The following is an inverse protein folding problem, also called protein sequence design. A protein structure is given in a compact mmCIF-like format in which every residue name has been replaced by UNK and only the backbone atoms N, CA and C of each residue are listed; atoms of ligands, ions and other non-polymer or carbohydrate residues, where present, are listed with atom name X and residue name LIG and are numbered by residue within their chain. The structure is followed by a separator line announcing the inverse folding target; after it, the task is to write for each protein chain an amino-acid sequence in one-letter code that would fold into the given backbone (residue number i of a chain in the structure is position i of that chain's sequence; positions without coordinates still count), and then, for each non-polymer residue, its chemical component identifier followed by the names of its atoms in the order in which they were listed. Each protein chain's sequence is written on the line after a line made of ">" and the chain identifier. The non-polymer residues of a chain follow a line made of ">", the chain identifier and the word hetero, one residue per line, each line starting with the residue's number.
data_IF_688899100372
#
_entry.id   IF_688899100372
#
_cell.length_a   1.000
_cell.length_b   1.000
_cell.length_c   1.000
_cell.angle_alpha   90.00
_cell.angle_beta   90.00
_cell.angle_gamma   90.00
#
_symmetry.space_group_name_H-M   'P 1'
#
loop_
_entity.id
_entity.type
_entity.pdbx_description
1 polymer ?
#
# COMPACT_ATOMS: atom_id res chain seq x y z
N UNK A 1 30.66 1.86 2.55
CA UNK A 1 30.15 1.07 1.58
C UNK A 1 28.48 1.08 1.65
N UNK A 2 27.54 1.41 0.99
CA UNK A 2 25.68 1.65 1.31
C UNK A 2 25.54 0.36 2.14
N UNK A 3 24.54 0.38 3.05
CA UNK A 3 23.86 -0.67 4.34
C UNK A 3 22.46 0.14 4.31
N UNK A 4 21.50 -0.42 3.57
CA UNK A 4 20.55 -0.29 3.53
C UNK A 4 19.43 -0.64 4.00
N UNK A 5 18.35 0.58 4.99
CA UNK A 5 17.26 -0.47 5.59
C UNK A 5 15.92 -0.27 4.36
N UNK A 6 15.46 -1.15 4.28
CA UNK A 6 14.66 -1.42 3.06
C UNK A 6 12.81 -1.47 3.86
N UNK A 7 12.05 -0.41 4.60
CA UNK A 7 10.38 -0.89 5.18
C UNK A 7 10.00 -1.70 4.13
N UNK A 8 9.69 -2.38 4.16
CA UNK A 8 9.10 -2.93 3.49
C UNK A 8 7.14 -3.52 3.63
N UNK A 9 6.85 -4.40 2.55
CA UNK A 9 4.93 -4.60 2.82
C UNK A 9 4.27 -4.48 1.53
N UNK A 10 4.72 -3.97 0.07
CA UNK A 10 4.61 -3.86 -1.09
C UNK A 10 5.72 -4.96 -1.67
N UNK A 11 4.77 -4.95 -3.11
CA UNK A 11 5.22 -5.54 -4.39
C UNK A 11 6.68 -4.41 -4.74
N UNK A 12 6.55 -2.85 -4.68
CA UNK A 12 7.33 -2.70 -4.66
C UNK A 12 8.92 -2.71 -3.86
N UNK A 13 8.24 -3.23 -2.77
CA UNK A 13 9.33 -3.55 -2.03
C UNK A 13 10.30 -4.57 -1.90
N UNK A 14 9.41 -5.38 -2.79
CA UNK A 14 9.97 -6.93 -2.97
C UNK A 14 10.73 -7.01 -4.13
N UNK A 15 10.48 -5.95 -5.41
CA UNK A 15 11.00 -5.55 -6.55
C UNK A 15 12.05 -4.69 -6.30
N UNK A 16 12.33 -4.08 -5.24
CA UNK A 16 13.51 -3.71 -4.59
C UNK A 16 14.36 -4.91 -4.39
N UNK A 17 14.14 -5.12 -3.43
CA UNK A 17 15.04 -6.20 -2.63
C UNK A 17 15.77 -7.18 -3.79
N UNK A 18 14.86 -7.82 -4.48
CA UNK A 18 15.36 -8.45 -5.67
C UNK A 18 16.85 -8.12 -6.35
N UNK A 19 16.26 -6.19 -6.62
CA UNK A 19 17.33 -5.58 -7.07
C UNK A 19 18.72 -4.83 -6.24
N UNK A 20 18.30 -4.36 -5.32
CA UNK A 20 19.66 -4.60 -4.59
C UNK A 20 20.19 -6.18 -4.29
N UNK A 21 19.39 -6.75 -4.01
CA UNK A 21 20.27 -7.97 -4.15
C UNK A 21 21.56 -8.98 -4.72
N UNK A 22 20.90 -8.38 -6.86
CA UNK A 22 21.64 -8.56 -7.86
C UNK A 22 22.85 -7.67 -7.48
N UNK A 23 22.83 -6.46 -7.00
CA UNK A 23 23.53 -5.34 -7.20
C UNK A 23 24.49 -5.71 -6.17
N UNK A 24 24.78 -6.50 -5.06
CA UNK A 24 25.39 -7.16 -4.06
C UNK A 24 25.30 -5.70 -3.17
N UNK A 25 24.06 -4.91 -3.08
CA UNK A 25 24.40 -4.10 -2.11
C UNK A 25 23.95 -4.33 -0.93
N UNK A 26 24.35 -4.18 0.48
CA UNK A 26 24.03 -4.67 1.75
C UNK A 26 22.99 -4.33 2.23
N UNK A 27 21.79 -4.85 2.61
CA UNK A 27 20.58 -4.28 2.90
C UNK A 27 19.98 -5.37 4.42
N UNK A 28 19.18 -4.57 4.37
CA UNK A 28 18.12 -5.46 5.70
C UNK A 28 16.48 -5.16 5.30
N UNK A 29 15.75 -5.93 4.81
CA UNK A 29 14.32 -6.04 4.34
C UNK A 29 13.53 -6.20 6.34
N UNK A 30 12.35 -5.08 6.50
CA UNK A 30 12.36 -4.97 7.46
C UNK A 30 10.20 -5.10 6.78
N UNK A 31 9.93 -6.22 7.60
CA UNK A 31 8.18 -6.38 8.23
C UNK A 31 7.97 -6.32 9.30
N UNK A 32 6.44 -5.31 9.07
CA UNK A 32 5.77 -5.07 10.78
C UNK A 32 5.32 -6.09 10.91
N UNK A 33 5.14 -7.60 10.39
CA UNK A 33 4.62 -8.79 11.65
C UNK A 33 3.22 -8.88 11.17
N UNK A 34 2.52 -8.13 10.28
CA UNK A 34 0.82 -8.11 9.98
C UNK A 34 0.36 -9.21 9.30
N UNK A 35 1.20 -10.21 8.73
CA UNK A 35 0.43 -11.29 8.33
C UNK A 35 1.35 -12.36 8.86
N UNK A 36 0.84 -14.12 8.91
CA UNK A 36 1.78 -14.95 9.58
C UNK A 36 2.36 -15.63 8.82
N UNK A 37 2.29 -15.11 7.68
CA UNK A 37 3.02 -16.10 6.69
C UNK A 37 3.72 -14.82 5.44
N UNK A 38 4.48 -13.87 6.02
CA UNK A 38 5.57 -13.02 5.08
C UNK A 38 5.56 -13.74 3.45
N UNK A 39 5.82 -13.19 2.55
CA UNK A 39 6.39 -13.63 1.04
C UNK A 39 8.37 -13.20 1.95
N UNK A 40 8.61 -14.40 1.61
CA UNK A 40 10.27 -14.44 1.86
C UNK A 40 10.74 -13.75 0.82
N UNK A 41 12.34 -12.84 1.05
CA UNK A 41 12.78 -12.33 0.82
C UNK A 41 14.46 -12.40 0.33
N UNK A 42 14.83 -12.05 -0.74
CA UNK A 42 16.19 -12.68 -0.78
C UNK A 42 17.17 -11.83 0.04
N UNK A 43 17.21 -11.14 1.04
CA UNK A 43 17.74 -9.76 1.66
C UNK A 43 17.46 -10.75 3.78
N UNK A 44 18.73 -10.26 4.34
CA UNK A 44 18.40 -10.79 5.74
C UNK A 44 17.25 -10.32 5.98
N UNK A 45 16.19 -10.74 6.78
CA UNK A 45 14.93 -9.97 6.70
C UNK A 45 14.24 -10.02 8.52
N UNK A 46 14.17 -9.01 8.89
CA UNK A 46 13.80 -9.07 10.43
C UNK A 46 11.85 -8.79 9.80
N UNK A 47 11.56 -8.84 11.17
CA UNK A 47 9.99 -9.22 11.54
C UNK A 47 9.66 -8.24 12.82
N UNK A 48 8.71 -7.18 13.04
CA UNK A 48 8.18 -6.70 13.54
C UNK A 48 8.42 -5.41 14.15
N UNK A 49 7.91 -4.98 15.07
CA UNK A 49 8.18 -3.02 14.76
C UNK A 49 9.25 -2.40 15.63
N UNK A 50 9.42 -1.22 15.28
CA UNK A 50 10.98 -0.40 16.17
C UNK A 50 10.62 -0.05 17.57
N UNK A 51 9.96 -0.15 18.07
CA UNK A 51 9.36 0.80 19.40
C UNK A 51 9.02 2.34 19.01
N UNK A 52 8.15 2.50 17.76
CA UNK A 52 8.68 4.32 17.17
C UNK A 52 9.33 4.58 16.45
N UNK A 53 9.62 6.09 16.10
CA UNK A 53 10.55 6.73 15.90
C UNK A 53 12.43 6.72 16.66
N UNK A 54 12.13 6.67 18.08
CA UNK A 54 13.18 6.54 18.84
C UNK A 54 14.05 5.11 18.55
N UNK A 55 13.26 4.38 18.91
CA UNK A 55 13.91 3.09 18.99
C UNK A 55 14.70 2.62 17.10
N UNK A 56 13.62 2.68 16.19
CA UNK A 56 13.73 3.38 14.42
C UNK A 56 15.16 3.90 14.89
N UNK A 57 15.90 4.62 15.39
CA UNK A 57 16.44 5.11 15.24
C UNK A 57 18.16 5.12 15.74
N UNK A 58 17.92 4.30 17.01
CA UNK A 58 18.75 3.70 17.82
C UNK A 58 19.17 2.32 16.83
N UNK A 59 18.13 1.83 15.95
CA UNK A 59 18.48 0.33 14.91
C UNK A 59 19.39 1.30 13.98
N UNK A 60 19.21 2.57 13.08
CA UNK A 60 19.89 2.99 12.20
C UNK A 60 21.41 3.29 12.49
N UNK A 61 21.15 3.78 13.88
CA UNK A 61 22.96 3.63 14.49
C UNK A 61 23.35 2.65 14.66
N UNK A 62 22.71 1.44 15.35
CA UNK A 62 23.23 0.14 15.80
C UNK A 62 23.58 -0.71 14.67
N UNK A 63 22.78 -0.29 13.36
CA UNK A 63 23.52 -1.22 12.27
C UNK A 63 24.14 -0.70 11.23
N UNK A 64 24.35 1.10 11.65
CA UNK A 64 25.45 1.61 10.55
C UNK A 64 24.56 1.76 9.05
N UNK A 65 23.53 1.62 9.43
CA UNK A 65 22.52 2.23 8.07
C UNK A 65 22.74 3.43 7.14
N UNK A 66 23.22 3.15 6.41
CA UNK A 66 23.71 4.36 5.71
C UNK A 66 22.11 5.12 4.72
N UNK A 67 21.54 4.07 4.36
CA UNK A 67 20.38 4.91 3.53
C UNK A 67 19.07 3.86 4.33
N UNK A 68 17.81 4.66 3.97
CA UNK A 68 16.58 3.98 4.52
C UNK A 68 15.82 4.56 3.27
N UNK A 69 14.92 3.46 2.42
CA UNK A 69 13.83 3.22 1.55
C UNK A 69 12.59 2.85 2.29
N UNK A 70 11.97 3.55 2.15
CA UNK A 70 10.22 3.41 3.12
C UNK A 70 9.64 3.57 1.35
N UNK A 71 9.72 1.78 1.29
CA UNK A 71 8.75 1.08 0.23
C UNK A 71 7.38 0.47 1.12
N UNK A 72 7.25 0.68 2.42
CA UNK A 72 6.16 0.76 2.74
C UNK A 72 4.77 0.85 2.11
N UNK A 73 3.54 0.28 2.37
CA UNK A 73 2.27 0.60 2.33
C UNK A 73 1.80 2.39 2.18
N UNK A 74 1.43 3.26 1.25
CA UNK A 74 1.23 4.81 1.34
C UNK A 74 0.51 4.49 2.42
N UNK A 75 -0.71 3.59 3.00
CA UNK A 75 -1.30 3.88 4.19
C UNK A 75 -1.07 3.45 6.18
N UNK A 76 0.49 2.77 5.15
CA UNK A 76 1.10 2.45 6.55
C UNK A 76 1.88 4.07 7.25
N UNK A 77 1.04 5.09 7.21
CA UNK A 77 1.47 6.15 7.40
C UNK A 77 2.33 6.07 8.68
N UNK A 78 1.94 5.97 10.29
CA UNK A 78 2.51 5.84 11.28
C UNK A 78 4.39 5.50 11.15
N UNK A 79 4.81 4.52 10.29
CA UNK A 79 5.93 4.04 9.73
C UNK A 79 6.54 4.84 9.41
N UNK A 80 5.96 5.58 8.22
CA UNK A 80 6.76 6.41 6.94
C UNK A 80 6.73 7.72 8.22
N UNK A 81 6.17 7.94 9.30
CA UNK A 81 6.19 9.57 10.17
C UNK A 81 7.48 8.77 10.97
N UNK A 82 7.48 8.02 11.81
CA UNK A 82 8.61 7.13 12.30
C UNK A 82 10.11 7.01 11.52
N UNK A 83 9.85 6.54 10.70
CA UNK A 83 11.18 6.82 9.27
C UNK A 83 11.50 8.21 9.01
N UNK A 84 10.56 9.62 8.71
CA UNK A 84 11.14 10.48 8.54
C UNK A 84 11.84 11.48 10.12
N UNK A 85 11.16 10.83 11.24
CA UNK A 85 11.49 11.55 12.57
C UNK A 85 12.82 10.91 12.45
N UNK A 86 12.98 9.30 12.73
CA UNK A 86 14.24 8.59 12.87
C UNK A 86 15.24 9.15 11.98
N UNK A 87 15.01 9.40 10.68
CA UNK A 87 16.35 9.61 9.77
C UNK A 87 16.77 11.43 9.83
N UNK A 88 15.60 12.04 10.49
CA UNK A 88 15.97 13.41 10.52
C UNK A 88 16.79 13.35 11.93
N UNK A 89 16.95 12.73 13.06
CA UNK A 89 17.44 12.63 13.92
C UNK A 89 18.83 11.73 14.00
N UNK A 90 18.87 11.29 12.57
CA UNK A 90 20.17 10.44 12.62
C UNK A 90 21.03 11.24 11.64
N UNK A 91 20.50 11.65 10.68
CA UNK A 91 20.84 12.25 9.40
C UNK A 91 21.09 11.29 8.61
N UNK A 92 20.50 10.47 8.68
CA UNK A 92 20.45 8.98 7.89
C UNK A 92 19.43 9.55 6.41
N UNK A 93 19.78 9.42 5.41
CA UNK A 93 19.51 9.62 4.04
C UNK A 93 17.89 8.78 3.37
N UNK A 94 16.64 8.96 3.60
CA UNK A 94 15.27 8.86 3.47
C UNK A 94 14.96 9.50 2.06
N UNK A 95 14.32 8.06 1.48
CA UNK A 95 13.85 7.85 -0.12
C UNK A 95 12.29 7.09 0.42
N UNK A 96 11.60 7.69 -0.21
CA UNK A 96 10.52 6.68 -0.63
C UNK A 96 9.93 6.51 -1.95
N UNK A 97 9.69 4.79 -1.82
CA UNK A 97 9.69 4.04 -3.04
C UNK A 97 8.06 4.04 -2.77
N UNK A 98 7.63 5.31 -3.92
CA UNK A 98 5.84 5.10 -3.51
C UNK A 98 5.25 5.48 -5.01
N UNK A 99 4.59 4.91 -5.40
CA UNK A 99 3.72 4.95 -6.69
C UNK A 99 2.62 6.18 -6.66
N UNK A 100 2.31 6.27 -7.88
CA UNK A 100 1.54 7.53 -7.92
C UNK A 100 -0.31 6.99 -7.30
N UNK A 101 -0.64 8.07 -6.88
CA UNK A 101 -2.15 7.74 -6.72
C UNK A 101 -2.96 7.74 -8.16
N UNK A 102 -3.87 6.40 -7.79
CA UNK A 102 -4.95 6.32 -8.93
C UNK A 102 -5.50 7.62 -9.26
N UNK A 103 -6.26 8.10 -10.26
CA UNK A 103 -6.73 8.97 -10.92
C UNK A 103 -8.18 8.32 -11.25
N UNK A 104 -9.18 8.72 -11.16
CA UNK A 104 -10.54 8.84 -12.21
C UNK A 104 -10.53 9.01 -13.83
N UNK A 105 -10.73 8.00 -14.18
CA UNK A 105 -10.75 8.07 -15.46
C UNK A 105 -12.38 7.90 -16.26
N UNK A 106 -13.02 7.78 -17.74
CA UNK A 106 -14.19 8.12 -17.50
C UNK A 106 -14.88 6.64 -17.13
N UNK A 107 -15.79 6.55 -16.93
CA UNK A 107 -16.79 5.44 -16.88
C UNK A 107 -16.72 5.60 -14.49
N UNK A 108 -15.56 5.99 -14.40
CA UNK A 108 -15.33 5.53 -13.09
C UNK A 108 -16.36 6.46 -12.30
N UNK A 109 -16.96 5.75 -11.15
CA UNK A 109 -18.04 6.44 -10.49
C UNK A 109 -17.58 7.09 -8.44
N UNK A 110 -16.43 7.30 -8.33
CA UNK A 110 -15.76 7.71 -7.05
C UNK A 110 -16.03 8.54 -6.71
N UNK A 111 -15.89 8.58 -5.37
CA UNK A 111 -16.59 9.29 -3.72
C UNK A 111 -15.43 9.73 -3.41
N UNK A 112 -14.40 10.60 -3.76
CA UNK A 112 -13.60 10.85 -2.69
C UNK A 112 -13.47 11.15 -1.29
N UNK A 113 -13.05 10.29 -0.14
CA UNK A 113 -12.87 10.69 1.61
C UNK A 113 -11.51 10.71 2.18
N UNK A 114 -11.52 11.61 3.17
CA UNK A 114 -9.95 11.85 3.66
C UNK A 114 -9.78 10.43 4.61
N UNK A 115 -10.26 9.30 5.05
CA UNK A 115 -10.34 8.56 5.74
C UNK A 115 -11.91 7.28 5.81
N UNK A 116 -11.15 6.42 6.94
CA UNK A 116 -12.08 5.00 6.86
C UNK A 116 -13.63 5.65 7.82
N UNK A 117 -13.32 6.71 8.39
CA UNK A 117 -14.57 6.74 9.13
C UNK A 117 -15.59 8.14 7.93
N UNK A 118 -15.22 8.70 7.78
CA UNK A 118 -15.65 9.32 6.01
C UNK A 118 -16.04 8.30 4.87
N UNK A 119 -15.06 7.29 4.85
CA UNK A 119 -15.66 6.36 3.98
C UNK A 119 -16.80 5.26 4.73
N UNK A 120 -16.91 5.37 5.70
CA UNK A 120 -18.55 4.32 6.41
C UNK A 120 -19.49 4.99 6.00
N UNK A 121 -19.32 6.84 6.69
CA UNK A 121 -20.33 7.65 6.59
C UNK A 121 -21.17 8.12 5.19
N UNK A 122 -20.05 7.78 3.84
CA UNK A 122 -20.36 7.94 2.51
C UNK A 122 -21.15 6.64 2.09
N UNK A 123 -21.13 5.74 2.80
CA UNK A 123 -22.43 4.42 2.18
C UNK A 123 -23.55 5.00 2.16
N UNK A 124 -24.54 4.25 2.00
CA UNK A 124 -26.10 4.53 1.80
C UNK A 124 -26.61 3.95 3.02
N UNK A 125 -27.56 4.81 3.72
CA UNK A 125 -28.33 4.00 5.04
C UNK A 125 -29.48 2.96 4.75
N UNK A 126 -29.44 2.72 3.40
CA UNK A 126 -30.55 1.48 3.28
C UNK A 126 -29.63 0.18 3.22
N UNK A 127 -29.78 -0.62 3.82
CA UNK A 127 -28.81 -1.92 4.06
C UNK A 127 -28.41 -2.01 2.17
N UNK A 128 -27.15 -2.85 2.15
CA UNK A 128 -26.24 -2.73 1.02
C UNK A 128 -24.59 -3.61 0.67
N UNK A 129 -24.61 -4.40 -0.13
CA UNK A 129 -23.72 -5.21 -0.45
C UNK A 129 -22.46 -4.77 -0.55
N UNK A 130 -21.38 -4.87 0.38
CA UNK A 130 -20.48 -3.67 0.37
C UNK A 130 -19.21 -4.82 0.27
N UNK A 131 -18.23 -4.48 -0.66
CA UNK A 131 -16.84 -4.95 -0.79
C UNK A 131 -15.96 -3.87 0.18
N UNK A 132 -14.86 -4.24 1.35
CA UNK A 132 -14.35 -3.62 2.16
C UNK A 132 -12.67 -4.45 1.74
N UNK A 133 -12.48 -3.69 0.58
CA UNK A 133 -10.99 -4.02 0.14
C UNK A 133 -10.12 -2.65 0.75
N UNK A 134 -9.74 -2.87 1.77
CA UNK A 134 -9.22 -2.03 2.76
C UNK A 134 -8.38 -2.52 4.17
N UNK A 135 -8.55 -4.13 4.44
CA UNK A 135 -7.82 -5.06 4.89
C UNK A 135 -8.42 -5.32 6.17
N UNK A 136 -7.57 -6.02 7.32
CA UNK A 136 -8.73 -6.48 8.46
C UNK A 136 -7.87 -5.31 9.56
N UNK A 137 -7.57 -4.40 9.24
CA UNK A 137 -7.31 -3.07 10.59
C UNK A 137 -8.15 -2.37 10.47
N UNK A 138 -8.90 -1.84 9.50
CA UNK A 138 -9.80 -0.48 9.47
C UNK A 138 -11.17 -0.92 9.42
N UNK A 139 -11.72 -2.71 9.73
CA UNK A 139 -13.06 -2.79 9.60
C UNK A 139 -14.09 -2.00 10.93
N UNK A 140 -12.97 -1.65 12.33
CA UNK A 140 -14.28 -0.82 13.29
C UNK A 140 -14.48 0.52 12.70
N UNK A 141 -14.31 0.72 11.69
CA UNK A 141 -14.57 2.20 11.34
C UNK A 141 -16.35 1.76 10.44
N UNK A 142 -16.46 1.27 10.23
CA UNK A 142 -17.82 0.48 9.64
C UNK A 142 -18.92 -0.58 10.95
N UNK A 143 -18.20 -0.78 11.84
CA UNK A 143 -19.00 -1.21 12.37
C UNK A 143 -20.33 -0.32 13.52
N UNK A 144 -20.45 1.11 12.79
CA UNK A 144 -21.44 1.94 13.49
C UNK A 144 -22.56 1.48 12.10
N UNK A 145 -21.99 1.18 11.23
CA UNK A 145 -23.39 0.68 10.36
C UNK A 145 -23.31 -0.89 9.89
N UNK A 146 -23.91 -1.58 11.15
CA UNK A 146 -24.67 -2.54 11.11
C UNK A 146 -25.26 -3.17 9.81
N UNK A 147 -26.20 -2.61 9.35
CA UNK A 147 -27.40 -2.90 8.30
C UNK A 147 -26.82 -3.59 6.81
N UNK A 148 -25.56 -3.42 6.74
CA UNK A 148 -24.75 -3.12 5.83
C UNK A 148 -24.47 -5.41 5.54
N UNK A 149 -24.37 -5.97 4.47
CA UNK A 149 -23.36 -6.93 4.71
C UNK A 149 -22.29 -6.73 4.04
N UNK A 150 -20.97 -7.32 4.47
CA UNK A 150 -19.89 -6.73 4.08
C UNK A 150 -19.21 -8.25 3.71
N UNK A 151 -18.70 -7.75 2.13
CA UNK A 151 -17.41 -8.81 1.70
C UNK A 151 -16.34 -8.34 2.31
N UNK A 152 -15.36 -9.14 2.97
CA UNK A 152 -14.01 -8.90 3.27
C UNK A 152 -13.20 -9.88 2.47
N UNK A 153 -12.02 -9.47 2.08
CA UNK A 153 -11.19 -10.65 1.60
C UNK A 153 -9.74 -10.32 2.43
N UNK A 154 -9.71 -11.33 2.93
CA UNK A 154 -8.20 -10.76 3.71
C UNK A 154 -7.34 -12.14 3.49
N UNK A 155 -6.10 -11.88 4.34
CA UNK A 155 -4.30 -12.76 3.90
C UNK A 155 -4.91 -13.89 4.91
N UNK A 156 -4.95 -13.85 5.72
CA UNK A 156 -5.78 -15.26 7.28
C UNK A 156 -6.94 -15.09 7.49
N UNK A 157 -7.10 -16.23 8.14
CA UNK A 157 -8.06 -15.85 8.56
C UNK A 157 -8.55 -15.62 10.55
N UNK A 158 -9.36 -14.57 10.13
CA UNK A 158 -9.79 -14.02 11.12
C UNK A 158 -10.13 -15.04 12.74
N UNK A 159 -9.83 -14.56 13.91
CA UNK A 159 -10.26 -15.42 15.01
C UNK A 159 -11.03 -15.50 15.49
N UNK A 160 -11.85 -16.80 15.73
CA UNK A 160 -13.76 -16.64 15.97
C UNK A 160 -13.91 -15.63 16.59
N UNK A 161 -15.26 -14.74 16.24
CA UNK A 161 -15.83 -13.74 16.83
C UNK A 161 -14.48 -12.53 16.98
N UNK A 162 -13.91 -12.23 16.61
CA UNK A 162 -13.01 -10.94 16.32
C UNK A 162 -13.00 -10.12 15.22
N UNK A 163 -14.18 -10.39 14.40
CA UNK A 163 -14.70 -9.08 13.12
C UNK A 163 -15.51 -8.48 14.08
N UNK A 164 -15.45 -7.04 13.87
CA UNK A 164 -16.50 -5.73 14.73
C UNK A 164 -17.83 -5.98 13.77
N UNK A 165 -18.21 -6.74 12.74
CA UNK A 165 -19.15 -6.71 11.52
C UNK A 165 -20.02 -7.54 11.93
N UNK A 166 -20.95 -7.90 12.11
CA UNK A 166 -22.29 -8.26 12.14
C UNK A 166 -22.63 -9.31 11.18
N UNK A 167 -22.32 -8.63 10.11
CA UNK A 167 -22.91 -9.57 8.63
C UNK A 167 -21.39 -9.33 7.94
N UNK A 168 -20.67 -10.78 7.66
CA UNK A 168 -19.97 -10.45 7.07
C UNK A 168 -19.44 -11.95 5.89
N UNK A 169 -18.74 -11.56 5.22
CA UNK A 169 -18.44 -12.87 4.26
C UNK A 169 -16.72 -12.93 4.26
N UNK A 170 -16.24 -13.87 4.23
CA UNK A 170 -14.64 -13.68 4.49
C UNK A 170 -14.33 -14.23 3.27
N UNK A 171 -13.52 -13.74 2.08
CA UNK A 171 -12.96 -14.86 0.99
C UNK A 171 -11.51 -14.21 1.71
N UNK A 172 -10.80 -15.46 1.89
CA UNK A 172 -9.29 -15.57 2.00
C UNK A 172 -8.50 -15.58 0.35
N UNK A 173 -7.21 -14.96 0.70
CA UNK A 173 -6.66 -14.14 -0.70
C UNK A 173 -5.54 -13.47 -0.64
N UNK A 174 -4.38 -13.93 -1.04
CA UNK A 174 -3.89 -13.00 -1.09
C UNK A 174 -2.92 -12.29 -2.87
N UNK A 175 -2.97 -10.94 -2.76
CA UNK A 175 -3.18 -11.04 -4.27
C UNK A 175 -1.44 -10.70 -5.04
N UNK A 176 -1.14 -10.37 -5.99
CA UNK A 176 -2.10 -9.11 -7.11
C UNK A 176 -3.38 -10.31 -7.47
N UNK A 177 -4.55 -9.64 -7.83
CA UNK A 177 -5.44 -9.86 -8.39
C UNK A 177 -6.01 -9.48 -9.66
N UNK A 178 -6.49 -10.17 -10.36
CA UNK A 178 -6.72 -9.69 -12.17
C UNK A 178 -8.47 -8.95 -12.08
N UNK A 179 -8.13 -8.42 -12.92
CA UNK A 179 -9.59 -7.46 -13.19
C UNK A 179 -10.77 -8.61 -13.05
N UNK A 180 -10.51 -9.51 -13.87
CA UNK A 180 -11.32 -10.43 -14.36
C UNK A 180 -11.74 -11.37 -12.96
N UNK A 181 -10.83 -11.74 -12.25
CA UNK A 181 -11.11 -12.44 -10.79
C UNK A 181 -11.66 -11.30 -10.08
N UNK A 182 -11.80 -9.81 -10.11
CA UNK A 182 -11.74 -9.44 -9.20
C UNK A 182 -13.64 -9.17 -9.75
N UNK A 183 -13.76 -9.15 -10.85
CA UNK A 183 -15.19 -9.12 -11.54
C UNK A 183 -15.85 -10.25 -11.23
N UNK A 184 -15.54 -11.43 -11.37
CA UNK A 184 -16.69 -12.47 -10.96
C UNK A 184 -16.56 -12.51 -9.88
N UNK A 185 -15.80 -11.78 -8.64
CA UNK A 185 -15.89 -11.95 -7.46
C UNK A 185 -16.64 -10.55 -6.98
N UNK A 186 -17.18 -9.95 -7.25
CA UNK A 186 -18.15 -8.80 -7.11
C UNK A 186 -19.40 -9.56 -7.61
N UNK A 187 -19.64 -9.83 -8.83
CA UNK A 187 -20.63 -10.51 -9.75
C UNK A 187 -21.44 -11.84 -8.63
N UNK A 188 -20.39 -12.44 -8.32
CA UNK A 188 -20.83 -13.71 -7.13
C UNK A 188 -21.49 -13.45 -6.01
N UNK A 189 -20.78 -12.54 -5.48
CA UNK A 189 -21.56 -11.60 -4.01
C UNK A 189 -22.62 -10.60 -4.40
N UNK A 190 -22.95 -10.52 -5.51
CA UNK A 190 -23.65 -9.04 -6.10
C UNK A 190 -23.39 -7.71 -4.97
N UNK A 191 -22.26 -7.33 -5.04
CA UNK A 191 -21.89 -5.88 -4.46
C UNK A 191 -21.92 -5.26 -5.47
N UNK A 192 -22.42 -4.11 -4.62
CA UNK A 192 -23.28 -3.19 -4.74
C UNK A 192 -22.39 -1.56 -4.38
N UNK A 193 -21.52 -1.89 -3.93
CA UNK A 193 -20.02 -0.41 -3.08
C UNK A 193 -18.87 -1.32 -3.00
N UNK A 194 -18.01 -0.49 -3.52
CA UNK A 194 -16.52 -0.86 -3.14
C UNK A 194 -16.01 0.26 -2.51
N UNK A 195 -15.34 -0.23 -1.00
CA UNK A 195 -14.55 0.92 -0.25
C UNK A 195 -13.10 0.27 -0.75
N UNK A 196 -12.54 1.55 -1.14
CA UNK A 196 -11.20 1.36 -1.61
C UNK A 196 -10.05 2.16 -0.90
N UNK A 197 -8.82 1.64 -0.32
CA UNK A 197 -7.93 2.62 -0.51
C UNK A 197 -6.78 3.25 -1.67
N UNK A 198 -6.58 4.19 -1.93
CA UNK A 198 -6.19 5.14 -3.03
C UNK A 198 -4.63 4.85 -2.61
N UNK A 199 -3.92 3.41 -2.82
CA UNK A 199 -3.00 2.72 -2.82
C UNK A 199 -2.15 3.29 -3.99
N UNK A 200 -2.56 3.40 -5.37
CA UNK A 200 -2.04 3.92 -6.39
C UNK A 200 -1.43 2.09 -7.08
N UNK A 201 -0.99 2.50 -8.16
CA UNK A 201 -0.30 1.38 -9.01
C UNK A 201 -0.75 0.64 -9.56
N UNK A 202 -0.31 -0.17 -11.04
CA UNK A 202 -1.28 -1.64 -12.13
C UNK A 202 -1.58 -3.04 -10.93
N UNK A 203 -0.54 -3.04 -10.22
CA UNK A 203 -1.01 -4.37 -9.78
C UNK A 203 -1.73 -5.12 -8.79
N UNK A 204 -2.54 -3.80 -8.17
CA UNK A 204 -3.93 -3.73 -7.48
C UNK A 204 -5.17 -2.92 -7.89
N UNK A 205 -4.46 -2.57 -9.39
CA UNK A 205 -5.86 -1.40 -9.79
C UNK A 205 -7.52 -3.07 -10.10
N UNK A 206 -7.17 -3.70 -10.21
CA UNK A 206 -7.94 -4.99 -10.74
C UNK A 206 -9.71 -4.61 -10.40
N UNK A 207 -9.89 -4.49 -8.63
CA UNK A 207 -10.98 -4.28 -8.52
C UNK A 207 -12.29 -2.80 -9.02
N UNK A 208 -10.86 -2.06 -9.18
CA UNK A 208 -11.48 -0.81 -9.40
C UNK A 208 -11.77 -0.85 -10.92
N UNK A 209 -11.11 -1.56 -11.86
CA UNK A 209 -11.50 -1.87 -13.42
C UNK A 209 -12.64 -2.54 -13.20
N UNK A 210 -13.02 -3.69 -12.46
CA UNK A 210 -14.12 -4.16 -12.14
C UNK A 210 -15.24 -3.70 -11.63
N UNK A 211 -14.90 -2.36 -10.41
CA UNK A 211 -16.22 -1.61 -10.14
C UNK A 211 -16.57 -0.79 -11.51
N UNK A 212 -15.80 -0.43 -12.27
CA UNK A 212 -15.87 0.21 -13.32
C UNK A 212 -16.88 -0.45 -14.26
N UNK A 213 -16.51 -1.52 -14.34
CA UNK A 213 -16.82 -2.85 -15.89
C UNK A 213 -18.53 -2.61 -14.80
N UNK A 214 -18.53 -2.73 -13.71
CA UNK A 214 -20.19 -3.10 -13.35
C UNK A 214 -20.65 -1.84 -12.78
N UNK A 215 -20.22 -0.60 -13.35
CA UNK A 215 -20.75 0.63 -12.98
C UNK A 215 -21.12 0.91 -11.35
N UNK A 216 -20.49 0.32 -10.71
CA UNK A 216 -20.28 0.16 -9.27
C UNK A 216 -19.62 1.57 -8.65
N UNK A 217 -20.58 2.30 -7.68
CA UNK A 217 -19.88 3.17 -7.03
C UNK A 217 -18.34 2.63 -6.29
N UNK A 218 -17.59 3.62 -6.63
CA UNK A 218 -16.57 3.31 -5.37
C UNK A 218 -16.00 4.41 -4.56
N UNK A 219 -16.21 4.10 -3.14
CA UNK A 219 -15.63 5.20 -1.72
C UNK A 219 -14.61 4.96 -1.88
N UNK A 220 -13.86 5.88 -1.99
CA UNK A 220 -11.93 5.80 -2.64
C UNK A 220 -11.70 6.80 -0.85
N UNK A 221 -10.71 5.85 -0.61
CA UNK A 221 -9.52 6.75 0.47
C UNK A 221 -8.69 7.49 0.54
N UNK A 222 -8.59 8.41 0.40
CA UNK A 222 -7.21 9.10 -0.07
C UNK A 222 -6.10 8.78 0.88
N UNK A 223 -5.14 9.14 0.66
CA UNK A 223 -3.61 8.73 1.02
C UNK A 223 -3.51 9.94 1.95
N UNK A 224 -3.53 9.46 3.10
CA UNK A 224 -3.10 10.50 4.85
C UNK A 224 -1.80 11.06 4.10
N UNK A 225 -2.06 12.92 4.98
CA UNK A 225 -0.66 13.43 4.89
C UNK A 225 0.45 12.41 5.67
N UNK A 226 1.80 13.15 4.95
CA UNK A 226 2.98 13.02 5.78
C UNK A 226 3.75 13.80 5.38
N UNK A 227 4.38 13.94 6.26
CA UNK A 227 5.88 15.08 6.34
C UNK A 227 6.77 15.05 5.01
N UNK A 228 6.94 15.61 4.48
CA UNK A 228 7.88 16.02 3.19
C UNK A 228 8.77 15.40 3.25
N UNK A 229 8.55 14.42 2.16
CA UNK A 229 10.29 13.74 2.05
C UNK A 229 10.67 13.49 0.17
N UNK A 230 11.93 13.11 0.17
CA UNK A 230 11.67 12.82 -2.09
C UNK A 230 11.24 11.31 -1.75
N UNK A 231 10.28 11.13 -2.81
CA UNK A 231 9.76 10.43 -3.27
C UNK A 231 10.22 10.01 -5.31
N UNK A 232 9.92 8.77 -5.07
CA UNK A 232 9.93 8.17 -6.67
C UNK A 232 8.98 6.76 -6.75
N UNK A 233 8.34 6.41 -7.93
CA UNK A 233 7.75 5.31 -8.46
C UNK A 233 8.53 4.56 -8.91
N UNK A 234 10.33 4.47 -9.05
CA UNK A 234 11.05 4.01 -9.50
C UNK A 234 12.09 3.09 -9.22
N UNK A 235 12.26 1.58 -8.90
CA UNK A 235 13.71 0.89 -8.56
C UNK A 235 14.79 1.50 -8.99
N UNK A 236 15.13 1.71 -10.28
CA UNK A 236 16.05 2.21 -11.21
C UNK A 236 16.75 3.37 -10.03
N UNK A 237 15.70 4.67 -10.34
CA UNK A 237 15.65 5.83 -9.35
C UNK A 237 16.47 5.82 -7.54
N UNK A 238 15.96 4.53 -7.26
CA UNK A 238 16.42 4.67 -5.88
C UNK A 238 17.61 3.93 -5.93
N UNK A 239 18.22 3.10 -6.86
CA UNK A 239 19.52 2.22 -6.57
C UNK A 239 20.23 3.55 -7.35
N UNK A 240 20.33 4.70 -8.29
CA UNK A 240 20.86 5.67 -8.44
C UNK A 240 21.05 6.48 -7.43
N UNK A 241 19.63 7.22 -6.46
CA UNK A 241 19.93 7.63 -5.60
C UNK A 241 20.94 6.91 -4.10
N UNK A 242 20.91 5.56 -4.00
CA UNK A 242 21.85 4.94 -3.28
C UNK A 242 23.07 4.91 -3.77
N UNK A 243 23.76 5.19 -5.24
CA UNK A 243 24.84 5.18 -5.82
C UNK A 243 25.54 6.79 -5.67
N UNK A 244 24.69 7.78 -5.82
CA UNK A 244 24.80 9.12 -6.04
C UNK A 244 24.36 10.26 -5.38
N UNK A 245 23.59 9.61 -4.37
CA UNK A 245 22.71 10.45 -3.11
C UNK A 245 22.16 11.89 -3.77
N UNK A 246 21.47 11.65 -5.27
CA UNK A 246 20.24 12.33 -6.00
C UNK A 246 19.87 11.41 -6.41
N UNK A 247 18.79 11.69 -7.09
CA UNK A 247 17.40 11.20 -7.41
C UNK A 247 17.91 11.78 -8.95
N UNK A 248 17.40 10.78 -10.47
CA UNK A 248 18.08 11.16 -11.56
C UNK A 248 16.88 12.33 -12.05
N UNK A 249 17.47 13.28 -13.12
CA UNK A 249 16.61 14.59 -13.16
C UNK A 249 15.82 13.41 -14.54
N UNK A 250 14.37 13.80 -14.08
CA UNK A 250 13.52 13.45 -15.20
C UNK A 250 14.38 14.10 -16.80
N UNK A 251 14.37 12.39 -17.31
CA UNK A 251 15.06 12.55 -18.53
C UNK A 251 13.73 13.23 -19.79
N UNK A 252 13.43 14.04 -20.13
CA UNK A 252 11.80 13.99 -21.19
C UNK A 252 11.40 13.23 -22.17
N UNK A 253 9.97 12.99 -21.86
CA UNK A 253 9.39 12.06 -22.55
C UNK A 253 9.59 11.90 -24.00
N UNK A 254 10.25 10.75 -24.48
CA UNK A 254 10.20 10.24 -25.78
C UNK A 254 9.10 11.06 -26.35
N UNK A 255 9.34 11.77 -27.80
CA UNK A 255 8.36 11.96 -28.42
C UNK A 255 7.17 11.30 -28.66
N UNK A 256 6.19 11.27 -28.49
CA UNK A 256 4.81 10.84 -29.03
C UNK A 256 5.06 10.45 -30.85
N UNK A 257 5.14 9.04 -30.73
CA UNK A 257 4.91 9.03 -32.77
C UNK A 257 4.04 9.59 -33.29
N UNK A 258 4.30 9.66 -34.32
CA UNK A 258 3.62 10.51 -35.56
C UNK A 258 2.70 9.98 -35.36
N UNK A 259 1.44 10.73 -35.87
CA UNK A 259 -0.02 10.24 -36.03
C UNK A 259 -0.05 10.04 -37.66
N UNK A 260 -0.50 8.49 -38.06
CA UNK A 260 -0.15 8.12 -38.92
C UNK A 260 -1.87 8.71 -39.73
N UNK A 261 -1.42 8.58 -40.99
CA UNK A 261 -2.61 9.60 -42.02
C UNK A 261 -3.76 8.49 -42.26
#
# INVERSE_FOLDING_TARGET
>A
MPHVLLLGGTSGASQLAQALHRAGIAAVFSYAGVTQSPVAQPLPTRVGGFGGAQGLAQFLRGQAISHVVDATHPFAAQMSRNACEACAATGTPLLALEREPWQASAGDAWIDVPDMQAAAAALPQAAARVFLAVGRKQLAAFAGQPQHHYLLRLVDAPEPGSLPLPHTTVVLGRGPFSAEDDEALLRTHGIEWLVAKNAGGEATRGKLDAARALGLPVVMVQRPALPQRQRTGSVAAVLHWIAHGVLPTAQPAPPAPPSMP
#
